data_IF_477074593552
#
_entry.id   IF_477074593552
#
_cell.length_a   1.000
_cell.length_b   1.000
_cell.length_c   1.000
_cell.angle_alpha   90.00
_cell.angle_beta   90.00
_cell.angle_gamma   90.00
#
_symmetry.space_group_name_H-M   'P 1'
#
loop_
_entity.id
_entity.type
_entity.pdbx_description
1 polymer ?
#
# COMPACT_ATOMS: atom_id res chain seq x y z
N UNK A 1 -9.40 16.62 -23.69
CA UNK A 1 -9.80 15.43 -22.53
C UNK A 1 -8.99 14.54 -22.77
N UNK A 2 -8.40 14.11 -23.41
CA UNK A 2 -7.85 12.76 -23.35
C UNK A 2 -6.83 12.61 -22.98
N UNK A 3 -5.89 13.88 -23.25
CA UNK A 3 -4.33 14.06 -22.37
C UNK A 3 -4.38 13.90 -20.81
N UNK A 4 -5.78 14.57 -20.57
CA UNK A 4 -6.27 14.52 -19.02
C UNK A 4 -6.41 13.51 -18.40
N UNK A 5 -7.16 12.48 -19.17
CA UNK A 5 -8.02 10.89 -18.99
C UNK A 5 -6.35 10.13 -18.79
N UNK A 6 -5.57 10.11 -20.11
CA UNK A 6 -4.31 9.45 -19.64
C UNK A 6 -3.35 9.69 -18.76
N UNK A 7 -3.04 11.00 -18.15
CA UNK A 7 -2.38 11.67 -17.28
C UNK A 7 -2.98 10.62 -15.98
N UNK A 8 -4.51 10.78 -15.81
CA UNK A 8 -4.70 10.32 -14.47
C UNK A 8 -5.18 8.75 -14.49
N UNK A 9 -4.68 8.47 -15.34
CA UNK A 9 -4.80 6.54 -15.49
C UNK A 9 -3.39 6.25 -15.18
N UNK A 10 -2.80 6.85 -16.00
CA UNK A 10 -0.61 6.51 -15.77
C UNK A 10 -0.68 6.60 -14.17
N UNK A 11 -0.92 7.83 -13.34
CA UNK A 11 -0.75 7.93 -11.92
C UNK A 11 -1.79 6.80 -10.92
N UNK A 12 -2.83 6.88 -11.78
CA UNK A 12 -2.99 5.16 -10.54
C UNK A 12 -2.32 4.28 -11.26
N UNK A 13 -2.69 3.70 -12.74
CA UNK A 13 -1.83 2.73 -12.89
C UNK A 13 -0.19 2.53 -12.09
N UNK A 14 0.35 3.40 -12.05
CA UNK A 14 1.51 3.22 -10.83
C UNK A 14 1.27 2.94 -9.91
N UNK A 15 0.51 3.83 -8.98
CA UNK A 15 -0.15 3.99 -7.72
C UNK A 15 -0.66 2.04 -7.35
N UNK A 16 -1.40 1.54 -8.32
CA UNK A 16 -1.44 -0.04 -8.24
C UNK A 16 -0.58 -0.37 -8.39
N UNK A 17 0.61 -0.53 -8.92
CA UNK A 17 1.57 -1.59 -8.86
C UNK A 17 2.95 -1.08 -8.33
N UNK A 18 3.18 -0.56 -7.27
CA UNK A 18 4.05 -0.48 -6.17
C UNK A 18 3.39 -0.45 -4.88
N UNK A 19 4.08 -1.70 -4.26
CA UNK A 19 3.49 -2.10 -3.12
C UNK A 19 4.02 -1.32 -1.66
N UNK A 20 4.38 -0.50 -1.77
CA UNK A 20 4.84 0.46 -1.14
C UNK A 20 4.70 2.10 -1.26
N UNK A 21 4.18 3.18 -0.76
CA UNK A 21 4.18 4.51 -0.71
C UNK A 21 5.04 5.30 0.16
N UNK A 22 5.37 6.21 0.39
CA UNK A 22 5.73 7.21 1.07
C UNK A 22 5.35 8.75 0.49
N UNK A 23 4.90 9.80 2.03
CA UNK A 23 4.52 11.05 1.36
C UNK A 23 5.19 12.11 1.71
N UNK A 24 5.43 12.86 1.27
CA UNK A 24 7.23 13.69 1.81
C UNK A 24 6.30 15.42 1.57
N UNK A 25 6.59 16.03 2.70
CA UNK A 25 6.27 17.64 2.50
C UNK A 25 7.55 17.73 1.82
N UNK A 26 7.35 19.09 0.74
CA UNK A 26 8.31 19.51 -0.38
C UNK A 26 8.07 21.30 -0.24
N UNK A 27 9.17 21.66 -0.48
CA UNK A 27 8.84 23.07 -1.12
C UNK A 27 7.34 23.37 -1.87
N UNK A 28 6.38 24.01 -1.50
CA UNK A 28 5.60 24.33 -2.40
C UNK A 28 5.99 25.23 -3.55
N UNK A 29 4.86 24.26 -4.40
CA UNK A 29 5.18 25.16 -5.71
C UNK A 29 4.17 25.44 -6.60
N UNK A 30 3.25 26.22 -7.31
CA UNK A 30 2.19 26.63 -8.19
C UNK A 30 2.88 25.68 -9.68
N UNK A 31 2.18 24.53 -10.10
CA UNK A 31 2.39 24.08 -10.72
C UNK A 31 1.60 22.45 -11.14
N UNK A 32 1.61 22.00 -12.33
CA UNK A 32 0.33 20.56 -12.73
C UNK A 32 0.42 19.91 -11.36
N UNK A 33 -0.57 19.29 -10.91
CA UNK A 33 -0.59 18.43 -10.12
C UNK A 33 -0.90 17.09 -10.67
N UNK A 34 0.96 16.18 -10.28
CA UNK A 34 1.08 14.90 -11.27
C UNK A 34 0.06 13.76 -11.01
N UNK A 35 -0.98 13.96 -10.02
CA UNK A 35 -1.95 13.01 -9.79
C UNK A 35 -3.11 13.13 -10.76
N UNK A 36 -3.43 14.86 -11.20
CA UNK A 36 -5.00 15.08 -11.47
C UNK A 36 -4.82 16.46 -12.43
N UNK A 37 -3.65 16.49 -12.94
CA UNK A 37 -3.47 17.74 -14.26
C UNK A 37 -3.80 18.74 -14.00
N UNK A 38 -4.16 19.28 -12.98
CA UNK A 38 -4.84 20.62 -12.57
C UNK A 38 -3.82 21.51 -11.63
N UNK A 39 -3.60 22.65 -12.24
CA UNK A 39 -2.62 23.71 -11.66
C UNK A 39 -3.03 24.42 -10.19
N UNK A 40 -1.78 23.94 -9.38
CA UNK A 40 -2.54 24.45 -8.17
C UNK A 40 -1.22 24.41 -7.03
N UNK A 41 -1.32 24.10 -6.02
CA UNK A 41 -0.42 24.89 -5.04
C UNK A 41 0.05 23.28 -4.68
N UNK A 42 0.96 22.72 -4.95
CA UNK A 42 1.90 21.56 -5.20
C UNK A 42 3.05 21.28 -4.12
N UNK A 43 2.78 20.46 -2.79
CA UNK A 43 3.74 20.88 -1.39
C UNK A 43 4.11 19.46 -1.06
N UNK A 44 3.52 18.34 -2.05
CA UNK A 44 4.02 17.18 -1.72
C UNK A 44 4.12 16.24 -2.59
N UNK A 45 5.48 15.41 -2.33
CA UNK A 45 6.48 14.28 -2.81
C UNK A 45 5.79 13.08 -2.60
N UNK A 46 4.79 12.02 -3.61
CA UNK A 46 4.64 11.35 -3.80
C UNK A 46 5.74 9.80 -4.61
N UNK A 47 6.24 9.36 -3.45
CA UNK A 47 7.36 8.12 -3.53
C UNK A 47 6.53 6.80 -3.94
N UNK A 48 7.01 6.30 -4.85
CA UNK A 48 6.41 4.77 -5.32
C UNK A 48 7.67 4.14 -5.45
N UNK A 49 7.38 2.57 -4.57
CA UNK A 49 8.41 1.66 -4.55
C UNK A 49 8.33 0.25 -4.30
N UNK A 50 8.91 -0.48 -4.02
CA UNK A 50 8.94 -1.82 -3.42
C UNK A 50 8.96 -2.75 -4.15
N UNK A 51 8.62 -3.94 -4.06
CA UNK A 51 8.33 -5.47 -5.55
C UNK A 51 7.33 -5.18 -5.67
N UNK A 52 6.93 -5.53 -7.12
CA UNK A 52 5.92 -6.22 -7.60
C UNK A 52 5.55 -7.33 -7.02
N UNK A 53 3.72 -7.39 -7.30
CA UNK A 53 3.60 -8.70 -6.77
C UNK A 53 2.48 -9.33 -7.77
N UNK A 54 2.46 -10.97 -7.41
CA UNK A 54 1.30 -11.42 -8.42
C UNK A 54 -0.39 -11.27 -8.13
N UNK A 55 -0.71 -10.70 -8.57
CA UNK A 55 -2.42 -10.56 -7.83
C UNK A 55 -3.15 -11.17 -7.51
N UNK A 56 -2.65 -12.39 -8.01
CA UNK A 56 -3.58 -14.02 -7.76
C UNK A 56 -2.83 -14.17 -6.22
N UNK A 57 -1.65 -14.73 -6.63
CA UNK A 57 -1.01 -15.91 -5.82
C UNK A 57 -0.03 -15.24 -4.43
N UNK A 58 -0.63 -13.36 -4.73
CA UNK A 58 0.81 -12.42 -3.70
C UNK A 58 1.96 -12.74 -3.40
N UNK A 59 2.67 -13.67 -4.54
CA UNK A 59 4.08 -13.80 -4.19
C UNK A 59 4.72 -12.44 -5.15
N UNK A 60 6.00 -12.29 -4.38
CA UNK A 60 6.40 -10.72 -4.92
C UNK A 60 7.53 -10.74 -6.17
N UNK A 61 7.77 -10.40 -6.94
CA UNK A 61 8.65 -10.47 -7.75
C UNK A 61 9.72 -9.43 -7.44
N UNK A 62 11.18 -9.80 -8.05
CA UNK A 62 12.56 -9.09 -7.95
C UNK A 62 12.74 -8.52 -8.98
N UNK A 63 11.97 -8.45 -10.19
CA UNK A 63 12.63 -7.96 -10.90
C UNK A 63 12.87 -6.52 -11.65
N UNK A 64 11.66 -5.41 -10.69
CA UNK A 64 12.21 -4.17 -10.66
C UNK A 64 11.85 -3.64 -9.02
N UNK A 65 12.66 -4.79 -8.29
CA UNK A 65 12.85 -4.58 -7.04
C UNK A 65 13.32 -3.17 -6.43
N UNK A 66 14.21 -2.30 -7.00
CA UNK A 66 14.97 -1.01 -7.39
C UNK A 66 14.13 0.56 -7.49
N UNK A 67 13.37 -0.38 -8.53
CA UNK A 67 12.65 0.89 -9.21
C UNK A 67 11.76 1.95 -8.13
N UNK A 68 11.74 2.99 -8.63
CA UNK A 68 11.51 3.86 -7.70
C UNK A 68 10.57 5.47 -8.94
N UNK A 69 9.25 5.76 -8.39
CA UNK A 69 8.59 6.62 -8.87
C UNK A 69 8.03 8.24 -7.75
N UNK A 70 8.53 8.87 -8.60
CA UNK A 70 8.48 10.57 -7.80
C UNK A 70 7.35 10.79 -8.61
N UNK A 71 6.51 11.88 -7.51
CA UNK A 71 5.35 12.70 -8.39
C UNK A 71 4.94 13.75 -6.88
N UNK A 72 5.19 14.75 -7.85
CA UNK A 72 4.86 16.48 -7.00
C UNK A 72 3.08 16.59 -7.36
N UNK A 73 2.72 16.74 -5.82
CA UNK A 73 1.27 16.81 -6.02
C UNK A 73 0.54 17.59 -4.73
N UNK A 74 -0.79 18.04 -5.20
CA UNK A 74 -1.26 18.95 -4.15
C UNK A 74 -2.29 17.91 -2.85
N UNK A 75 -2.26 18.48 -1.69
CA UNK A 75 -2.81 18.37 -0.49
C UNK A 75 -4.05 17.05 -1.09
N UNK A 76 -5.02 17.27 -1.56
CA UNK A 76 -6.32 16.46 -2.24
C UNK A 76 -6.16 15.05 -2.83
N UNK A 77 -4.54 15.21 -3.81
CA UNK A 77 -4.26 14.68 -4.03
C UNK A 77 -3.37 13.13 -3.40
N UNK A 78 -2.42 13.89 -2.62
CA UNK A 78 -1.43 13.14 -1.78
C UNK A 78 -2.46 12.58 -0.80
N UNK A 79 -3.36 13.03 0.00
CA UNK A 79 -4.41 12.43 1.12
C UNK A 79 -5.58 10.99 -0.11
N UNK A 80 -5.85 11.30 -1.20
CA UNK A 80 -6.70 10.54 -1.72
C UNK A 80 -5.90 9.01 -2.05
N UNK A 81 -4.34 9.24 -2.30
CA UNK A 81 -3.09 8.64 -2.90
C UNK A 81 -2.87 7.84 -1.58
N UNK A 82 -2.31 8.15 -0.11
CA UNK A 82 -2.68 7.34 0.67
C UNK A 82 -3.64 6.73 1.40
N UNK A 83 -4.59 7.43 1.06
CA UNK A 83 -5.57 6.45 1.35
C UNK A 83 -6.00 4.85 0.13
N UNK A 84 -6.01 5.72 -0.89
CA UNK A 84 -6.54 4.56 -2.44
C UNK A 84 -5.29 3.45 -2.46
N UNK A 85 -3.83 3.84 -1.95
CA UNK A 85 -2.67 2.77 -1.54
C UNK A 85 -3.16 1.81 -0.77
N UNK A 86 -3.50 2.05 0.24
CA UNK A 86 -3.78 1.62 1.58
C UNK A 86 -4.74 0.56 1.32
N UNK A 87 -5.99 0.76 0.50
CA UNK A 87 -6.94 -0.37 0.08
C UNK A 87 -6.69 -1.20 -0.70
N UNK A 88 -6.19 -0.75 -1.58
CA UNK A 88 -5.23 -1.26 -2.82
C UNK A 88 -4.66 -2.12 -2.37
N UNK A 89 -3.48 -2.06 -1.51
CA UNK A 89 -2.44 -2.95 -1.71
C UNK A 89 -3.01 -4.23 0.06
N UNK A 90 -4.07 -3.89 0.68
CA UNK A 90 -4.52 -4.56 1.97
C UNK A 90 -4.09 -6.01 1.96
N UNK A 91 -4.98 -6.52 1.21
CA UNK A 91 -4.75 -7.88 1.17
C UNK A 91 -3.45 -8.53 0.79
N UNK A 92 -2.88 -8.04 0.10
CA UNK A 92 -1.45 -7.91 -0.23
C UNK A 92 -0.33 -7.82 1.07
N UNK A 93 -0.86 -6.71 1.60
CA UNK A 93 0.21 -6.64 3.04
C UNK A 93 0.08 -7.42 4.21
N UNK A 94 -1.75 -7.58 4.46
CA UNK A 94 -1.82 -8.82 5.00
C UNK A 94 -1.37 -10.59 4.93
N UNK A 95 -1.11 -10.92 3.92
CA UNK A 95 -0.48 -12.12 3.28
C UNK A 95 0.69 -11.76 3.69
N UNK A 96 1.58 -10.92 3.28
CA UNK A 96 2.58 -10.87 3.58
C UNK A 96 3.13 -11.25 5.41
N UNK A 97 2.17 -10.42 6.14
CA UNK A 97 2.50 -10.35 7.82
C UNK A 97 1.94 -11.61 7.97
N UNK A 98 0.60 -12.95 7.29
CA UNK A 98 0.64 -13.93 7.70
C UNK A 98 1.73 -14.54 7.48
N UNK A 99 2.46 -14.88 5.56
CA UNK A 99 3.79 -15.60 5.82
C UNK A 99 5.29 -15.20 6.55
N UNK A 100 5.15 -13.81 7.15
CA UNK A 100 6.58 -13.39 8.10
C UNK A 100 6.16 -13.87 9.23
N UNK A 101 4.59 -14.43 10.02
CA UNK A 101 4.37 -15.07 11.03
C UNK A 101 4.86 -16.56 11.01
N UNK A 102 3.78 -17.20 9.77
CA UNK A 102 4.47 -18.43 9.43
C UNK A 102 5.64 -18.89 9.47
N UNK A 103 7.00 -18.72 9.20
CA UNK A 103 8.03 -18.62 8.91
C UNK A 103 8.58 -18.41 10.18
N UNK A 104 8.50 -17.79 11.23
CA UNK A 104 8.74 -17.47 12.39
C UNK A 104 8.65 -18.49 13.14
N UNK A 105 6.97 -19.06 13.53
CA UNK A 105 6.78 -20.06 13.73
C UNK A 105 6.80 -21.69 13.58
N UNK A 106 7.35 -21.69 12.76
CA UNK A 106 7.69 -22.70 11.88
C UNK A 106 8.62 -23.82 13.02
N UNK A 107 7.87 -25.30 12.95
CA UNK A 107 8.56 -25.78 14.02
C UNK A 107 8.87 -27.19 13.07
N UNK A 108 9.83 -27.77 13.05
CA UNK A 108 10.23 -29.15 12.95
C UNK A 108 9.69 -29.97 13.04
N UNK A 109 8.83 -30.82 11.79
CA UNK A 109 8.19 -32.00 12.09
C UNK A 109 6.79 -31.83 12.84
N UNK A 110 6.02 -30.96 12.68
CA UNK A 110 4.61 -30.38 12.69
C UNK A 110 3.74 -31.06 11.33
N UNK A 111 2.55 -31.31 11.32
CA UNK A 111 2.52 -31.15 9.70
C UNK A 111 1.62 -29.68 9.39
N UNK A 112 1.87 -29.50 8.51
CA UNK A 112 1.32 -27.86 7.43
C UNK A 112 0.19 -27.86 8.44
N UNK A 113 -0.59 -28.76 7.84
CA UNK A 113 -2.42 -28.43 8.87
C UNK A 113 -2.75 -27.75 10.66
N UNK A 114 -1.79 -28.41 11.01
CA UNK A 114 -1.55 -28.33 12.47
C UNK A 114 -0.92 -26.85 12.77
N UNK A 115 0.24 -26.86 12.35
CA UNK A 115 0.82 -25.48 11.99
C UNK A 115 -0.01 -24.40 11.99
N UNK A 116 -0.80 -24.33 10.98
CA UNK A 116 -1.84 -23.61 10.60
C UNK A 116 -2.88 -23.15 11.62
N UNK A 117 -3.15 -24.21 12.10
CA UNK A 117 -4.44 -24.23 13.23
C UNK A 117 -3.71 -23.43 14.52
N UNK A 118 -2.89 -23.95 14.78
CA UNK A 118 -2.00 -23.24 15.85
C UNK A 118 -1.88 -22.30 15.63
N UNK A 119 -0.94 -21.21 14.26
CA UNK A 119 -1.04 -20.20 13.97
C UNK A 119 -1.97 -19.04 14.23
N UNK A 120 -3.00 -19.71 13.84
CA UNK A 120 -4.43 -19.15 13.88
C UNK A 120 -5.31 -18.84 14.79
N UNK A 121 -4.84 -20.13 16.16
CA UNK A 121 -5.27 -20.02 16.75
C UNK A 121 -4.92 -18.52 17.99
N UNK A 122 -3.63 -18.68 17.97
CA UNK A 122 -2.94 -17.75 18.84
C UNK A 122 -2.99 -16.76 18.44
N UNK A 123 -2.96 -16.23 16.75
CA UNK A 123 -3.37 -15.10 15.86
C UNK A 123 -4.77 -14.40 16.71
N UNK A 124 -5.88 -15.01 16.76
CA UNK A 124 -6.87 -14.99 17.18
C UNK A 124 -7.28 -14.56 18.70
N UNK A 125 -6.72 -15.63 19.84
CA UNK A 125 -6.24 -14.79 21.26
C UNK A 125 -5.49 -14.06 21.17
N UNK A 126 -4.74 -13.69 21.01
CA UNK A 126 -3.81 -12.31 20.92
C UNK A 126 -4.54 -11.29 20.17
N UNK A 127 -5.69 -11.59 19.59
CA UNK A 127 -6.18 -10.18 19.24
C UNK A 127 -5.72 -9.59 17.63
N UNK A 128 -5.25 -9.86 17.23
CA UNK A 128 -4.38 -9.91 16.28
C UNK A 128 -4.85 -9.59 15.09
N UNK A 129 -5.98 -10.71 14.71
CA UNK A 129 -6.46 -11.19 13.35
C UNK A 129 -7.87 -9.83 13.40
N UNK A 130 -7.81 -9.23 14.61
CA UNK A 130 -9.18 -8.38 15.28
C UNK A 130 -8.38 -7.16 14.80
N UNK A 131 -7.04 -6.60 14.97
CA UNK A 131 -6.47 -5.56 14.72
C UNK A 131 -6.39 -5.57 13.16
N UNK A 132 -5.96 -6.29 12.71
CA UNK A 132 -5.22 -6.03 11.06
C UNK A 132 -5.95 -6.87 10.30
N UNK A 133 -7.19 -7.61 10.71
CA UNK A 133 -7.45 -7.56 9.29
C UNK A 133 -9.12 -6.49 9.04
N UNK A 134 -9.23 -5.58 9.93
CA UNK A 134 -10.08 -4.72 9.51
C UNK A 134 -9.55 -3.22 8.61
N UNK A 135 -9.56 -3.20 7.54
CA UNK A 135 -9.26 -2.24 6.51
C UNK A 135 -9.54 -0.75 7.30
N UNK A 136 -11.00 -0.77 7.69
CA UNK A 136 -11.12 0.16 8.45
C UNK A 136 -10.78 1.14 9.81
N UNK A 137 -10.33 0.11 10.60
CA UNK A 137 -9.95 0.69 11.62
C UNK A 137 -8.12 1.16 11.19
N UNK A 138 -7.68 0.51 10.06
CA UNK A 138 -6.28 1.36 9.85
C UNK A 138 -6.57 2.12 8.75
N UNK A 139 -7.58 2.64 8.07
CA UNK A 139 -7.61 3.78 7.38
C UNK A 139 -8.66 5.25 7.80
N UNK A 140 -9.50 4.80 8.92
CA UNK A 140 -9.66 5.75 10.56
C UNK A 140 -9.16 6.47 10.95
N UNK A 141 -7.80 6.21 11.30
CA UNK A 141 -6.85 6.12 11.74
C UNK A 141 -5.96 7.92 10.69
N UNK A 142 -6.46 8.02 9.29
CA UNK A 142 -6.14 8.72 8.50
C UNK A 142 -7.50 9.75 8.14
N UNK A 143 -8.37 9.19 8.53
CA UNK A 143 -9.71 9.97 8.17
C UNK A 143 -10.38 10.69 9.62
N UNK A 144 -9.08 11.19 10.21
CA UNK A 144 -9.75 11.49 11.62
C UNK A 144 -9.27 13.23 11.07
N UNK A 145 -9.80 14.21 10.95
CA UNK A 145 -10.09 15.22 10.76
C UNK A 145 -8.91 15.85 11.44
N UNK A 146 -8.20 17.18 10.15
CA UNK A 146 -7.50 18.21 10.58
C UNK A 146 -8.38 19.44 10.69
#
# INVERSE_FOLDING_TARGET
LESFIMFFNFFQERVENYSNVSIHLKNPENCSCQACGLHRHCKYSVHLSGKLYNTRTMETDDFMSHDKQVFTVGRICAERTRIYHKLKHFKFKLYQECCSIAKTEEVEDEQVKETVERIFSQSKDSGWIKENSSCDLRVKKHLVPI
#
